data_IF_510714073738
#
_entry.id   IF_510714073738
#
_cell.length_a   1.000
_cell.length_b   1.000
_cell.length_c   1.000
_cell.angle_alpha   90.00
_cell.angle_beta   90.00
_cell.angle_gamma   90.00
#
_symmetry.space_group_name_H-M   'P 1'
#
loop_
_entity.id
_entity.type
_entity.pdbx_description
1 polymer ?
#
# COMPACT_ATOMS: atom_id res chain seq x y z
N UNK A 1 -4.36 -21.50 -32.33
CA UNK A 1 -4.09 -19.83 -32.36
C UNK A 1 -4.97 -18.83 -31.17
N UNK A 2 -6.60 -19.35 -31.62
CA UNK A 2 -7.36 -18.47 -30.85
C UNK A 2 -7.88 -19.02 -29.36
N UNK A 3 -7.39 -20.05 -29.49
CA UNK A 3 -7.75 -20.64 -27.88
C UNK A 3 -6.88 -20.19 -26.90
N UNK A 4 -5.37 -19.94 -27.44
CA UNK A 4 -4.22 -18.99 -26.56
C UNK A 4 -4.64 -17.64 -26.57
N UNK A 5 -5.21 -17.25 -27.25
CA UNK A 5 -5.29 -15.88 -27.48
C UNK A 5 -6.38 -15.61 -26.21
N UNK A 6 -7.19 -15.93 -25.96
CA UNK A 6 -8.62 -16.05 -25.14
C UNK A 6 -7.82 -16.49 -24.16
N UNK A 7 -7.10 -17.15 -23.54
CA UNK A 7 -6.44 -17.58 -22.28
C UNK A 7 -5.67 -16.21 -21.75
N UNK A 8 -4.73 -15.52 -22.99
CA UNK A 8 -3.85 -14.43 -22.62
C UNK A 8 -4.45 -13.21 -22.30
N UNK A 9 -5.69 -12.82 -22.69
CA UNK A 9 -6.92 -12.30 -22.82
C UNK A 9 -7.37 -12.44 -20.95
N UNK A 10 -7.58 -13.44 -20.47
CA UNK A 10 -8.15 -13.63 -19.68
C UNK A 10 -7.57 -13.47 -18.50
N UNK A 11 -6.09 -13.66 -18.75
CA UNK A 11 -5.18 -13.82 -17.28
C UNK A 11 -4.44 -12.49 -17.04
N UNK A 12 -4.93 -11.60 -18.66
CA UNK A 12 -4.66 -9.96 -18.16
C UNK A 12 -5.77 -9.23 -17.48
N UNK A 13 -6.69 -9.80 -17.87
CA UNK A 13 -7.61 -9.19 -16.88
C UNK A 13 -8.15 -9.76 -15.06
N UNK A 14 -7.34 -10.63 -15.17
CA UNK A 14 -7.36 -11.04 -13.46
C UNK A 14 -6.18 -10.08 -12.83
N UNK A 15 -5.57 -9.04 -13.99
CA UNK A 15 -4.25 -8.74 -12.27
C UNK A 15 -5.21 -7.16 -11.76
N UNK A 16 -5.50 -7.54 -10.33
CA UNK A 16 -6.16 -6.32 -10.05
C UNK A 16 -4.96 -6.28 -8.89
N UNK A 17 -5.23 -4.31 -8.79
CA UNK A 17 -4.21 -3.76 -7.77
C UNK A 17 -4.31 -4.24 -6.52
N UNK A 18 -3.50 -5.19 -6.18
CA UNK A 18 -3.18 -5.64 -4.61
C UNK A 18 -2.89 -4.58 -3.83
N UNK A 19 -3.77 -4.08 -2.84
CA UNK A 19 -3.52 -3.41 -1.78
C UNK A 19 -2.68 -3.78 -0.81
N UNK A 20 -1.45 -2.96 -0.43
CA UNK A 20 -0.36 -3.70 0.21
C UNK A 20 -0.71 -3.20 1.47
N UNK A 21 -1.57 -2.40 2.01
CA UNK A 21 -2.24 -2.21 3.65
C UNK A 21 -3.42 -3.26 4.16
N UNK A 22 -2.78 -4.02 4.75
CA UNK A 22 -3.34 -4.67 5.67
C UNK A 22 -4.65 -4.18 6.37
N UNK A 23 -6.11 -4.74 6.37
CA UNK A 23 -6.60 -4.49 7.11
C UNK A 23 -6.34 -4.31 8.76
N UNK A 24 -5.74 -5.25 9.70
CA UNK A 24 -5.18 -4.36 10.65
C UNK A 24 -4.54 -3.54 11.18
N UNK A 25 -3.55 -2.91 10.25
CA UNK A 25 -2.83 -1.79 10.30
C UNK A 25 -3.60 -0.49 10.09
N UNK A 26 -4.86 -0.77 9.82
CA UNK A 26 -5.85 0.56 9.59
C UNK A 26 -6.08 1.15 10.81
N UNK A 27 -6.16 2.84 11.22
CA UNK A 27 -6.66 3.46 12.30
C UNK A 27 -7.93 3.21 12.39
N UNK A 28 -8.73 3.54 13.62
CA UNK A 28 -10.33 3.18 13.61
C UNK A 28 -11.01 4.58 12.65
N UNK A 29 -10.38 5.61 13.25
CA UNK A 29 -10.35 7.07 12.39
C UNK A 29 -10.19 7.57 11.29
N UNK A 30 -11.12 7.45 10.58
CA UNK A 30 -11.70 7.64 8.72
C UNK A 30 -10.34 8.88 8.37
N UNK A 31 -10.78 9.68 9.39
CA UNK A 31 -9.96 10.80 8.96
C UNK A 31 -8.11 10.66 9.32
N UNK A 32 -8.29 10.06 9.81
CA UNK A 32 -6.59 9.68 10.36
C UNK A 32 -6.11 8.61 9.27
N UNK A 33 -6.88 7.93 9.45
CA UNK A 33 -6.74 6.73 8.30
C UNK A 33 -6.19 7.50 7.21
N UNK A 34 -7.45 8.11 6.77
CA UNK A 34 -7.06 8.96 5.35
C UNK A 34 -5.69 9.60 5.21
N UNK A 35 -5.53 10.16 6.31
CA UNK A 35 -4.17 10.95 6.26
C UNK A 35 -3.19 10.21 6.27
N UNK A 36 -3.08 9.21 7.05
CA UNK A 36 -1.59 8.18 6.79
C UNK A 36 -1.87 7.55 5.20
N UNK A 37 -2.91 7.10 4.78
CA UNK A 37 -2.52 6.70 3.30
C UNK A 37 -2.18 7.79 2.65
N UNK A 38 -2.35 9.47 2.31
CA UNK A 38 -1.93 10.28 1.74
C UNK A 38 -0.57 10.29 1.79
N UNK A 39 0.30 10.16 3.35
CA UNK A 39 1.66 10.06 3.99
C UNK A 39 2.26 9.00 3.60
N UNK A 40 1.75 8.10 3.57
CA UNK A 40 2.55 6.36 3.07
C UNK A 40 2.64 6.30 1.59
N UNK A 41 1.87 7.49 0.79
CA UNK A 41 1.85 7.12 -1.08
C UNK A 41 3.11 8.29 -1.34
N UNK A 42 3.72 9.05 -0.33
CA UNK A 42 4.55 9.82 -0.74
C UNK A 42 5.98 9.34 0.16
N UNK A 43 6.13 9.17 0.79
CA UNK A 43 7.06 8.09 1.23
C UNK A 43 7.89 7.01 0.58
N UNK A 44 9.12 6.62 0.25
CA UNK A 44 9.87 5.77 -0.48
C UNK A 44 10.46 4.63 0.54
N UNK A 45 10.64 4.06 0.22
CA UNK A 45 11.15 2.29 0.70
C UNK A 45 12.56 2.01 -0.22
N UNK A 46 13.41 2.96 0.00
CA UNK A 46 14.78 2.65 -0.21
C UNK A 46 15.62 1.33 -0.77
N UNK A 47 14.95 0.15 0.25
CA UNK A 47 15.40 -1.27 -0.20
C UNK A 47 14.00 -1.76 -1.05
N UNK A 48 13.12 -1.13 -1.49
CA UNK A 48 11.98 -1.63 -1.93
C UNK A 48 11.76 -1.44 -3.81
N UNK A 49 12.96 -1.26 -4.03
CA UNK A 49 12.96 -0.41 -5.58
C UNK A 49 12.31 0.81 -5.78
N UNK A 50 12.75 1.66 -4.42
CA UNK A 50 12.17 2.67 -4.20
C UNK A 50 10.66 3.34 -4.54
N UNK A 51 9.78 2.32 -4.07
CA UNK A 51 8.45 2.15 -4.43
C UNK A 51 8.06 3.03 -3.01
N UNK A 52 6.61 3.41 -3.20
CA UNK A 52 5.72 3.91 -2.35
C UNK A 52 5.56 2.90 -1.25
N UNK A 53 5.80 3.26 0.06
CA UNK A 53 5.40 2.50 1.58
C UNK A 53 4.06 1.82 0.85
N UNK A 54 2.99 2.82 1.00
CA UNK A 54 1.69 2.25 0.51
C UNK A 54 1.77 1.40 -0.66
N UNK A 55 2.33 1.20 -1.74
CA UNK A 55 2.56 0.15 -2.98
C UNK A 55 3.32 -1.05 -2.38
N UNK A 56 4.27 -0.65 -1.32
CA UNK A 56 5.14 -2.29 -0.95
C UNK A 56 4.81 -3.04 -0.19
N UNK A 57 5.07 -4.23 -0.42
CA UNK A 57 4.47 -5.07 0.58
C UNK A 57 5.58 -6.17 0.98
N UNK A 58 6.98 -5.47 1.01
CA UNK A 58 7.79 -5.46 2.16
C UNK A 58 7.76 -5.59 3.92
N UNK A 59 7.85 -6.18 4.25
CA UNK A 59 8.41 -6.08 6.35
C UNK A 59 8.36 -4.47 6.02
N UNK A 60 9.85 -4.03 5.85
CA UNK A 60 10.11 -2.57 5.86
C UNK A 60 9.14 -1.85 6.15
N UNK A 61 8.28 -1.68 4.69
CA UNK A 61 7.21 -1.24 4.37
C UNK A 61 5.82 -0.91 5.45
N UNK A 62 5.97 -2.45 5.89
CA UNK A 62 4.82 -2.78 7.06
C UNK A 62 5.10 -1.83 8.19
N UNK A 63 6.36 -2.04 8.39
CA UNK A 63 6.87 -1.27 9.86
C UNK A 63 7.10 -0.02 9.48
N UNK A 64 7.24 0.98 8.59
CA UNK A 64 7.10 2.26 8.47
C UNK A 64 5.70 2.80 8.44
N UNK A 65 4.81 1.80 7.71
CA UNK A 65 3.52 2.62 7.87
C UNK A 65 2.53 2.26 9.31
N UNK A 66 3.49 1.50 9.95
CA UNK A 66 2.94 1.12 11.15
C UNK A 66 3.57 2.70 12.03
N UNK A 67 4.24 2.90 11.69
CA UNK A 67 5.31 4.06 12.58
C UNK A 67 4.43 4.89 12.13
N UNK A 68 4.06 5.41 10.67
CA UNK A 68 3.17 6.64 10.14
C UNK A 68 1.97 6.78 11.31
N UNK A 69 1.76 5.69 11.13
CA UNK A 69 0.16 5.82 12.03
C UNK A 69 0.36 6.10 13.17
N UNK A 70 0.94 5.51 14.06
CA UNK A 70 1.73 5.61 15.48
C UNK A 70 1.61 7.12 15.43
N UNK A 71 2.34 7.87 14.69
CA UNK A 71 2.83 9.64 14.68
C UNK A 71 1.83 10.18 14.56
N UNK A 72 1.01 9.97 13.64
CA UNK A 72 -0.17 10.59 13.47
C UNK A 72 -1.38 10.68 14.70
N UNK A 73 -1.32 9.20 15.35
CA UNK A 73 -2.06 8.87 16.62
C UNK A 73 -1.68 10.14 17.68
N UNK A 74 -0.50 10.43 17.84
CA UNK A 74 0.59 11.13 18.59
C UNK A 74 0.08 12.49 17.76
N UNK A 75 -0.56 13.09 17.03
CA UNK A 75 -0.58 14.19 16.98
C UNK A 75 -0.07 15.02 16.25
N UNK A 76 1.31 14.60 15.28
CA UNK A 76 2.27 14.92 14.52
C UNK A 76 1.87 15.60 13.46
N UNK A 77 2.66 16.77 13.25
CA UNK A 77 2.41 17.67 11.85
C UNK A 77 3.24 16.59 10.71
N UNK A 78 2.62 16.62 9.48
CA UNK A 78 3.24 16.31 8.41
C UNK A 78 4.65 16.49 7.92
#
# INVERSE_FOLDING_TARGET
MIKRLLLALTLMLAAAPAFAVNPDEMLSDPALEARARTLSAELRCMVCQNQSIDDSNADLAKDLRLLVRERITDGDSD
#
